data_IF_524834098820
#
_entry.id   IF_524834098820
#
_cell.length_a   1.000
_cell.length_b   1.000
_cell.length_c   1.000
_cell.angle_alpha   90.00
_cell.angle_beta   90.00
_cell.angle_gamma   90.00
#
_symmetry.space_group_name_H-M   'P 1'
#
loop_
_entity.id
_entity.type
_entity.pdbx_description
1 polymer ?
#
# COMPACT_ATOMS: atom_id res chain seq x y z
N UNK A 1 -27.93 23.32 -18.69
CA UNK A 1 -28.49 23.02 -17.11
C UNK A 1 -27.42 22.33 -16.66
N UNK A 2 -26.22 22.00 -17.25
CA UNK A 2 -24.73 21.11 -16.97
C UNK A 2 -24.26 21.98 -16.16
N UNK A 3 -24.18 22.92 -15.97
CA UNK A 3 -23.47 24.24 -14.82
C UNK A 3 -23.55 24.24 -13.93
N UNK A 4 -24.66 24.41 -13.31
CA UNK A 4 -25.35 24.39 -11.66
C UNK A 4 -24.67 23.30 -11.17
N UNK A 5 -24.68 21.73 -11.31
CA UNK A 5 -24.40 20.41 -10.65
C UNK A 5 -23.01 20.46 -10.43
N UNK A 6 -22.31 20.86 -11.06
CA UNK A 6 -20.81 21.03 -10.66
C UNK A 6 -20.50 22.02 -10.08
N UNK A 7 -21.55 22.75 -9.64
CA UNK A 7 -20.56 23.69 -8.87
C UNK A 7 -21.34 23.45 -6.89
N UNK A 8 -22.13 23.01 -7.09
CA UNK A 8 -22.85 21.96 -5.39
C UNK A 8 -22.18 20.94 -5.08
N UNK A 9 -21.99 19.81 -6.28
CA UNK A 9 -20.95 18.98 -6.00
C UNK A 9 -19.36 19.39 -5.56
N UNK A 10 -18.52 20.73 -5.88
CA UNK A 10 -17.64 21.02 -5.47
C UNK A 10 -17.34 21.81 -3.85
N UNK A 11 -18.66 22.38 -4.29
CA UNK A 11 -19.10 22.97 -2.93
C UNK A 11 -19.56 21.68 -1.61
N UNK A 12 -19.80 20.69 -1.59
CA UNK A 12 -20.45 19.80 -1.23
C UNK A 12 -18.90 18.86 -0.32
N UNK A 13 -18.06 18.21 -1.71
CA UNK A 13 -16.58 18.03 -1.50
C UNK A 13 -15.47 18.59 -0.98
N UNK A 14 -15.58 20.14 -0.90
CA UNK A 14 -14.61 21.10 -0.33
C UNK A 14 -15.34 21.28 1.01
N UNK A 15 -16.32 20.58 1.68
CA UNK A 15 -16.86 21.12 2.71
C UNK A 15 -16.33 19.80 3.17
N UNK A 16 -16.31 18.69 3.07
CA UNK A 16 -16.62 17.16 3.57
C UNK A 16 -14.91 17.17 3.70
N UNK A 17 -13.85 17.73 2.57
CA UNK A 17 -12.08 18.04 2.91
C UNK A 17 -12.37 18.60 4.48
N UNK A 18 -12.74 19.91 4.45
CA UNK A 18 -12.52 20.59 5.31
C UNK A 18 -13.19 20.25 6.72
N UNK A 19 -13.93 19.76 6.57
CA UNK A 19 -14.44 18.82 8.11
C UNK A 19 -13.69 17.48 8.36
N UNK A 20 -13.22 16.88 7.68
CA UNK A 20 -11.91 15.61 7.90
C UNK A 20 -10.34 16.39 8.38
N UNK A 21 -10.21 17.24 7.38
CA UNK A 21 -9.09 18.54 8.27
C UNK A 21 -9.31 19.18 9.28
N UNK A 22 -10.60 19.23 9.81
CA UNK A 22 -10.44 19.85 11.07
C UNK A 22 -10.55 18.61 12.24
N UNK A 23 -11.51 17.42 11.93
CA UNK A 23 -11.14 16.18 12.79
C UNK A 23 -9.62 15.70 13.00
N UNK A 24 -9.17 15.67 12.13
CA UNK A 24 -8.04 15.16 12.49
C UNK A 24 -6.83 16.25 13.08
N UNK A 25 -6.69 17.29 12.07
CA UNK A 25 -6.12 18.02 13.53
C UNK A 25 -6.88 18.51 14.50
N UNK A 26 -7.81 18.13 15.18
CA UNK A 26 -8.25 18.21 16.41
C UNK A 26 -7.97 16.26 17.20
N UNK A 27 -8.31 14.99 16.75
CA UNK A 27 -7.30 14.42 17.41
C UNK A 27 -5.87 14.20 17.28
N UNK A 28 -4.61 15.11 16.67
CA UNK A 28 -3.59 15.62 16.55
C UNK A 28 -3.46 15.93 18.03
N UNK A 29 -4.04 16.86 18.37
CA UNK A 29 -3.88 18.38 19.02
C UNK A 29 -3.69 17.54 20.33
N UNK A 30 -5.30 16.86 20.57
CA UNK A 30 -5.56 15.80 21.47
C UNK A 30 -4.85 14.95 22.33
N UNK A 31 -4.19 14.18 20.94
CA UNK A 31 -3.24 13.27 21.70
C UNK A 31 -2.23 13.35 21.93
N UNK A 32 -1.18 14.71 21.13
CA UNK A 32 -0.05 14.93 21.67
C UNK A 32 -0.45 15.54 22.82
N UNK A 33 -1.75 16.63 23.33
CA UNK A 33 -1.35 17.01 24.59
C UNK A 33 -2.13 15.70 25.91
N UNK A 34 -2.53 14.85 25.30
CA UNK A 34 -2.51 13.99 27.06
C UNK A 34 -1.42 13.20 26.86
N UNK A 35 -0.55 12.38 25.56
CA UNK A 35 0.95 12.19 25.79
C UNK A 35 1.29 13.47 26.60
N UNK A 36 1.58 14.53 25.87
CA UNK A 36 2.52 15.53 26.48
C UNK A 36 2.42 15.41 28.17
N UNK A 37 1.32 15.17 28.91
CA UNK A 37 0.91 14.92 30.08
C UNK A 37 0.56 13.26 30.74
N UNK A 38 1.25 12.61 29.77
CA UNK A 38 1.17 11.50 30.22
C UNK A 38 -0.15 10.27 30.92
N UNK A 39 -0.97 11.71 30.50
CA UNK A 39 -2.45 10.90 31.09
C UNK A 39 -3.04 9.77 30.38
N UNK A 40 -2.77 8.50 30.86
CA UNK A 40 -3.43 7.32 30.77
C UNK A 40 -4.48 7.31 29.81
N UNK A 41 -5.61 7.56 30.95
CA UNK A 41 -6.94 7.66 30.81
C UNK A 41 -7.23 8.10 29.70
N UNK A 42 -6.56 9.38 29.39
CA UNK A 42 -7.19 10.35 28.15
C UNK A 42 -6.37 9.65 26.58
N UNK A 43 -5.36 9.24 26.79
CA UNK A 43 -4.93 8.47 26.13
C UNK A 43 -5.77 7.10 25.38
N UNK A 44 -6.20 6.45 26.65
CA UNK A 44 -6.50 5.30 25.84
C UNK A 44 -8.00 5.28 25.46
N UNK A 45 -8.87 6.35 25.92
CA UNK A 45 -9.94 6.85 25.77
C UNK A 45 -9.92 7.47 23.92
N UNK A 46 -9.05 8.13 23.35
CA UNK A 46 -8.53 8.70 22.38
C UNK A 46 -8.54 7.55 21.35
N UNK A 47 -7.58 6.77 21.35
CA UNK A 47 -7.33 5.62 20.49
C UNK A 47 -8.86 4.70 20.51
N UNK A 48 -9.38 4.44 21.74
CA UNK A 48 -10.45 3.45 21.49
C UNK A 48 -11.98 4.59 20.14
N UNK A 49 -11.53 5.99 20.38
CA UNK A 49 -12.76 6.93 19.87
C UNK A 49 -12.10 7.33 18.14
N UNK A 50 -11.03 6.51 17.99
CA UNK A 50 -10.35 7.40 16.88
C UNK A 50 -9.84 5.93 15.25
N UNK A 51 -10.00 6.36 14.83
CA UNK A 51 -9.55 5.00 13.86
C UNK A 51 -7.84 5.47 13.58
N UNK A 52 -6.94 4.34 13.22
CA UNK A 52 -5.86 3.64 13.64
C UNK A 52 -4.98 4.55 12.61
N UNK A 53 -5.49 5.05 11.94
CA UNK A 53 -5.10 6.00 10.31
C UNK A 53 -5.20 7.53 10.89
N UNK A 54 -5.71 7.95 11.74
CA UNK A 54 -5.93 9.77 12.38
C UNK A 54 -4.69 9.42 13.30
N UNK A 55 -4.97 8.11 14.42
CA UNK A 55 -3.33 8.11 15.62
C UNK A 55 -2.09 8.00 14.42
N UNK A 56 -1.82 7.31 13.40
CA UNK A 56 -0.55 7.71 12.68
C UNK A 56 -0.07 8.91 12.40
N UNK A 57 -0.94 9.76 11.59
CA UNK A 57 -0.99 10.90 11.33
C UNK A 57 -0.22 11.54 12.71
N UNK A 58 -0.90 11.51 13.82
CA UNK A 58 -0.72 12.69 15.08
C UNK A 58 0.57 11.83 15.91
N UNK A 59 1.11 11.27 15.53
CA UNK A 59 2.45 10.70 15.70
C UNK A 59 3.61 10.99 15.13
N UNK A 60 3.11 11.57 13.86
CA UNK A 60 4.54 11.88 12.83
C UNK A 60 4.89 13.08 14.05
N UNK A 61 4.15 14.16 14.91
CA UNK A 61 4.26 14.93 15.47
C UNK A 61 4.98 15.03 16.53
N UNK A 62 4.49 13.10 17.33
CA UNK A 62 4.94 13.33 18.64
C UNK A 62 6.37 12.83 18.65
N UNK A 63 6.63 13.38 19.71
CA UNK A 63 8.23 12.58 20.49
C UNK A 63 8.00 11.07 20.79
N UNK A 64 9.73 10.52 20.25
CA UNK A 64 10.04 9.62 20.91
C UNK A 64 9.69 8.96 21.34
N UNK A 65 9.47 9.91 22.99
CA UNK A 65 9.39 9.51 24.52
C UNK A 65 7.70 9.26 24.82
N UNK A 66 7.11 10.29 23.65
CA UNK A 66 5.54 9.68 23.55
C UNK A 66 4.97 8.82 23.20
N UNK A 67 6.15 8.03 21.65
CA UNK A 67 5.76 6.93 21.22
C UNK A 67 5.82 5.49 22.45
N UNK A 68 6.82 5.92 22.56
CA UNK A 68 7.68 5.10 23.48
C UNK A 68 6.43 4.67 24.79
N UNK A 69 5.91 6.21 25.42
CA UNK A 69 4.69 5.77 26.49
C UNK A 69 3.83 5.32 25.87
N UNK A 70 3.03 5.69 24.61
CA UNK A 70 1.91 5.49 24.24
C UNK A 70 2.16 3.69 24.03
N UNK A 71 3.35 3.09 23.49
CA UNK A 71 3.43 1.53 23.17
C UNK A 71 3.63 0.97 24.33
N UNK A 72 4.10 1.77 25.95
CA UNK A 72 4.15 0.86 27.36
C UNK A 72 2.66 0.88 27.69
N UNK A 73 1.57 1.33 27.21
CA UNK A 73 0.22 1.32 27.66
C UNK A 73 -1.03 1.21 26.66
N UNK A 74 -0.67 0.76 25.33
CA UNK A 74 -1.51 -0.10 24.42
C UNK A 74 -1.18 -1.17 24.28
N UNK A 75 -2.14 -2.19 24.36
CA UNK A 75 -1.84 -3.37 23.28
C UNK A 75 -1.07 -3.66 22.34
N UNK A 76 -0.16 -4.96 21.99
CA UNK A 76 0.29 -4.91 20.87
C UNK A 76 -0.77 -5.31 19.92
N UNK A 77 -1.41 -5.61 19.93
CA UNK A 77 -2.56 -5.31 18.48
C UNK A 77 -2.69 -4.30 18.38
N UNK A 78 -3.20 -2.91 18.97
CA UNK A 78 -3.74 -1.84 18.51
C UNK A 78 -2.22 -0.97 18.27
N UNK A 79 -1.52 -1.50 18.71
CA UNK A 79 -0.10 -0.69 18.27
C UNK A 79 0.38 -1.20 16.70
N UNK A 80 -0.55 -2.50 16.39
CA UNK A 80 0.73 -3.23 15.10
C UNK A 80 -1.13 -2.62 14.20
N UNK A 81 -1.87 -2.08 14.02
CA UNK A 81 -2.94 -1.68 13.80
C UNK A 81 -3.18 -0.46 13.47
N UNK A 82 -2.02 0.87 14.47
CA UNK A 82 -1.67 2.41 14.21
C UNK A 82 -0.15 2.15 13.38
N UNK A 83 0.44 1.48 13.53
CA UNK A 83 1.92 0.93 12.51
C UNK A 83 1.21 0.71 11.12
N UNK A 84 0.62 -0.25 11.06
CA UNK A 84 0.35 -0.68 9.73
C UNK A 84 -0.58 1.00 8.59
N UNK A 85 -1.04 1.49 9.41
CA UNK A 85 -1.23 2.93 9.02
C UNK A 85 -0.35 3.75 8.64
N UNK A 86 0.61 3.63 9.85
CA UNK A 86 1.56 4.84 9.81
C UNK A 86 2.63 5.14 8.04
N UNK A 87 2.91 5.92 7.47
CA UNK A 87 4.21 6.15 6.82
C UNK A 87 5.25 5.15 7.17
N UNK A 88 6.12 5.22 6.28
CA UNK A 88 7.52 4.61 5.72
C UNK A 88 8.62 4.82 6.78
N UNK A 89 8.40 6.43 6.94
CA UNK A 89 9.84 7.03 7.95
C UNK A 89 8.93 6.95 9.28
N UNK A 90 7.90 6.91 9.70
CA UNK A 90 7.21 6.69 10.71
C UNK A 90 7.64 5.56 11.46
N UNK A 91 7.07 4.20 10.72
CA UNK A 91 7.35 3.19 10.74
C UNK A 91 8.83 2.41 11.47
N UNK A 92 9.95 3.08 10.15
CA UNK A 92 11.31 2.82 10.61
C UNK A 92 11.59 3.32 12.04
N UNK A 93 11.08 4.70 12.17
CA UNK A 93 11.35 5.29 13.58
C UNK A 93 11.00 4.19 14.76
N UNK A 94 9.54 4.02 14.37
CA UNK A 94 9.18 3.14 15.66
C UNK A 94 10.07 2.12 16.00
N UNK A 95 10.43 1.12 14.73
CA UNK A 95 11.31 0.31 14.91
C UNK A 95 12.57 0.63 15.63
N UNK A 96 12.85 1.17 15.66
CA UNK A 96 14.33 2.35 15.82
C UNK A 96 14.03 2.33 17.49
N UNK A 97 12.89 2.42 17.75
CA UNK A 97 12.58 3.04 19.03
C UNK A 97 12.27 1.33 20.09
N UNK A 98 11.85 0.90 19.27
CA UNK A 98 11.59 -0.51 20.53
C UNK A 98 12.57 -1.59 19.97
N UNK A 99 12.67 -2.53 21.78
CA UNK A 99 13.35 -3.45 21.59
C UNK A 99 12.85 -4.74 20.66
N UNK A 100 13.79 -5.77 19.82
CA UNK A 100 13.56 -6.74 19.25
C UNK A 100 12.62 -7.85 19.51
N UNK A 101 11.89 -7.99 20.86
CA UNK A 101 10.61 -8.62 21.62
C UNK A 101 9.57 -8.03 21.70
N UNK A 102 9.58 -6.80 21.51
CA UNK A 102 8.43 -5.75 21.57
C UNK A 102 8.24 -5.33 20.28
N UNK A 103 8.98 -5.47 19.33
CA UNK A 103 8.64 -5.87 17.52
C UNK A 103 7.68 -7.00 17.32
N UNK A 104 8.63 -8.14 18.05
CA UNK A 104 8.46 -9.47 17.80
C UNK A 104 6.59 -9.90 18.41
N UNK A 105 6.15 -9.11 19.11
CA UNK A 105 5.21 -9.11 19.34
C UNK A 105 4.10 -8.52 18.59
N UNK A 106 4.44 -7.17 18.42
CA UNK A 106 3.63 -6.36 17.65
C UNK A 106 3.57 -7.31 16.21
N UNK A 107 4.11 -7.61 15.42
CA UNK A 107 4.82 -8.47 14.19
C UNK A 107 3.44 -9.49 14.11
N UNK A 108 2.84 -9.92 15.55
CA UNK A 108 2.37 -11.36 15.24
C UNK A 108 0.91 -11.27 15.10
N UNK A 109 0.38 -9.31 15.17
CA UNK A 109 -0.45 -8.81 14.89
C UNK A 109 -0.56 -8.25 13.30
N UNK A 110 0.22 -8.23 12.51
CA UNK A 110 0.74 -7.55 11.70
C UNK A 110 0.24 -8.53 10.70
N UNK A 111 -0.23 -7.73 9.07
CA UNK A 111 0.00 -8.70 7.97
C UNK A 111 1.62 -8.92 7.41
N UNK A 112 1.66 -10.35 6.90
CA UNK A 112 3.10 -10.55 6.44
C UNK A 112 3.95 -9.43 5.26
N UNK A 113 2.78 -9.11 4.50
CA UNK A 113 3.48 -7.76 3.30
C UNK A 113 3.52 -6.88 3.80
N UNK A 114 3.12 -6.17 4.95
CA UNK A 114 3.55 -5.12 5.89
C UNK A 114 4.92 -5.64 6.85
N UNK A 115 5.01 -6.70 7.09
CA UNK A 115 6.01 -7.01 7.86
C UNK A 115 7.06 -7.00 6.76
N UNK A 116 7.35 -7.34 5.34
CA UNK A 116 8.10 -7.01 4.58
C UNK A 116 8.31 -5.81 4.28
N UNK A 117 7.57 -5.13 4.14
CA UNK A 117 7.95 -3.75 3.54
C UNK A 117 8.76 -3.05 4.50
N UNK A 118 8.42 -3.18 6.07
CA UNK A 118 9.11 -2.82 7.11
C UNK A 118 10.49 -3.22 7.66
N UNK A 119 10.71 -4.35 7.17
CA UNK A 119 12.11 -5.27 7.06
C UNK A 119 12.61 -4.73 5.89
N UNK A 120 12.28 -4.55 4.69
CA UNK A 120 12.59 -4.49 3.60
C UNK A 120 13.62 -2.49 4.09
N UNK A 121 12.93 -1.41 4.66
CA UNK A 121 13.68 -0.50 5.02
C UNK A 121 14.75 -0.63 5.99
N UNK A 122 14.57 -1.77 7.10
CA UNK A 122 15.79 -1.61 7.87
C UNK A 122 17.02 -2.06 7.16
N UNK A 123 17.86 -2.15 7.91
CA UNK A 123 19.31 -2.19 8.20
C UNK A 123 19.42 -3.73 7.96
N UNK A 124 20.09 -4.23 7.35
CA UNK A 124 20.31 -5.78 7.11
C UNK A 124 20.88 -6.99 8.11
N UNK A 125 21.21 -5.73 9.29
CA UNK A 125 21.63 -6.32 9.98
C UNK A 125 20.32 -6.64 11.21
N UNK A 126 20.10 -5.89 11.48
CA UNK A 126 18.60 -5.80 12.31
C UNK A 126 17.41 -6.73 11.85
N UNK A 127 16.98 -6.42 10.36
CA UNK A 127 16.38 -7.30 9.75
C UNK A 127 16.62 -8.66 10.05
N UNK A 128 17.60 -9.19 9.48
CA UNK A 128 18.48 -10.76 9.73
C UNK A 128 17.76 -11.19 11.46
N UNK A 129 18.05 -10.28 12.33
CA UNK A 129 17.86 -11.12 13.93
C UNK A 129 16.59 -10.87 13.93
N UNK A 130 15.87 -10.38 13.32
CA UNK A 130 14.21 -10.22 13.42
C UNK A 130 13.48 -11.71 13.15
N UNK A 131 14.11 -11.58 11.78
CA UNK A 131 13.40 -12.97 11.20
C UNK A 131 13.58 -14.28 12.15
N UNK A 132 15.42 -14.11 12.54
CA UNK A 132 15.50 -15.30 13.32
C UNK A 132 14.46 -15.44 14.67
N UNK A 133 14.13 -14.44 15.57
CA UNK A 133 13.10 -14.39 16.74
C UNK A 133 11.95 -14.68 16.58
N UNK A 134 11.14 -14.59 14.81
CA UNK A 134 10.00 -15.20 14.21
C UNK A 134 9.86 -16.59 14.49
N UNK A 135 8.63 -17.13 14.33
CA UNK A 135 8.34 -18.25 14.37
C UNK A 135 8.36 -18.92 13.04
N UNK A 136 8.81 -20.49 13.47
CA UNK A 136 9.89 -21.22 12.13
C UNK A 136 8.37 -20.66 10.79
N UNK A 137 7.57 -20.71 10.94
CA UNK A 137 6.70 -20.75 9.79
C UNK A 137 6.28 -19.35 9.16
N UNK A 138 6.34 -18.15 10.08
CA UNK A 138 6.44 -17.25 9.32
C UNK A 138 8.01 -16.59 9.25
N UNK A 139 8.83 -16.93 9.12
CA UNK A 139 10.21 -16.92 9.05
C UNK A 139 10.56 -18.03 7.54
N UNK A 140 9.45 -18.95 6.83
CA UNK A 140 9.91 -18.81 5.94
C UNK A 140 8.89 -18.28 4.27
N UNK A 141 7.73 -17.50 5.10
CA UNK A 141 7.02 -16.62 4.73
C UNK A 141 7.64 -15.78 4.37
N UNK A 142 8.30 -14.77 5.38
CA UNK A 142 8.96 -13.66 5.30
C UNK A 142 10.24 -13.89 4.10
N UNK A 143 11.09 -14.73 4.28
CA UNK A 143 12.03 -14.83 3.11
C UNK A 143 12.07 -15.15 2.00
N UNK A 144 10.86 -16.02 1.71
CA UNK A 144 10.11 -15.97 0.07
C UNK A 144 9.91 -14.45 -0.12
N UNK A 145 9.23 -13.89 0.65
CA UNK A 145 8.16 -12.55 0.55
C UNK A 145 9.51 -11.32 0.16
N UNK A 146 10.84 -11.63 1.02
CA UNK A 146 12.12 -10.39 0.85
C UNK A 146 12.44 -10.51 -0.70
N UNK A 147 12.19 -11.78 -0.63
CA UNK A 147 13.03 -12.19 -2.33
C UNK A 147 12.63 -11.45 -3.63
N UNK A 148 11.63 -11.32 -3.65
CA UNK A 148 10.93 -10.04 -4.89
C UNK A 148 11.20 -8.77 -4.60
N UNK A 149 10.96 -8.23 -5.75
CA UNK A 149 11.01 -6.65 -5.64
C UNK A 149 10.31 -6.19 -5.35
N UNK A 150 10.39 -5.25 -4.10
CA UNK A 150 9.40 -4.34 -3.80
C UNK A 150 8.01 -3.71 -5.11
N UNK A 151 8.87 -3.33 -6.01
CA UNK A 151 7.49 -2.71 -7.02
C UNK A 151 6.96 -3.83 -8.26
N UNK A 152 7.12 -4.69 -7.27
CA UNK A 152 6.38 -6.47 -8.74
C UNK A 152 5.60 -6.69 -7.67
N UNK A 153 4.37 -7.25 -8.21
CA UNK A 153 3.17 -8.10 -7.78
C UNK A 153 3.87 -8.92 -6.74
N UNK A 154 5.15 -9.59 -6.13
CA UNK A 154 5.80 -10.84 -5.59
C UNK A 154 5.90 -9.67 -4.27
N UNK A 155 6.37 -8.68 -4.71
CA UNK A 155 6.30 -7.36 -3.84
C UNK A 155 5.26 -7.10 -2.68
N UNK A 156 4.33 -6.42 -3.38
CA UNK A 156 3.39 -6.12 -2.76
C UNK A 156 1.84 -7.08 -2.54
N UNK A 157 2.74 -8.56 -2.84
CA UNK A 157 1.15 -9.43 -2.52
C UNK A 157 1.06 -10.07 -0.76
N UNK A 158 -0.16 -10.03 -0.43
CA UNK A 158 0.00 -10.77 1.22
C UNK A 158 -0.47 -11.93 0.70
N UNK A 159 -0.17 -12.94 1.68
CA UNK A 159 -0.22 -14.61 1.70
C UNK A 159 -1.74 -15.11 2.35
N UNK A 160 -2.04 -13.89 3.27
CA UNK A 160 -3.13 -14.33 3.76
C UNK A 160 -5.16 -14.16 3.17
N UNK A 161 -4.92 -15.10 2.29
CA UNK A 161 -6.22 -15.43 1.46
C UNK A 161 -6.55 -17.03 2.04
N UNK A 162 -8.33 -16.92 1.45
CA UNK A 162 -8.86 -18.17 1.76
C UNK A 162 -8.95 -19.24 0.05
N UNK A 163 -8.25 -20.28 0.35
CA UNK A 163 -8.03 -21.23 -0.76
C UNK A 163 -8.84 -22.48 -0.13
N UNK A 164 -9.84 -23.16 -1.23
CA UNK A 164 -10.32 -24.29 -0.90
C UNK A 164 -10.31 -25.42 -1.95
N UNK A 165 -10.36 -26.49 -1.98
CA UNK A 165 -10.31 -27.42 -3.27
C UNK A 165 -11.88 -27.46 -4.07
N UNK A 166 -11.54 -27.74 -4.90
CA UNK A 166 -13.17 -27.66 -5.79
C UNK A 166 -13.88 -28.54 -5.70
N UNK A 167 -13.53 -29.77 -4.99
CA UNK A 167 -14.35 -30.92 -4.24
C UNK A 167 -15.00 -30.17 -3.30
N UNK A 168 -15.02 -29.37 -2.89
CA UNK A 168 -15.81 -29.52 -1.36
C UNK A 168 -17.13 -28.54 -2.05
N UNK A 169 -18.10 -28.96 -0.97
CA UNK A 169 -19.28 -28.66 -1.62
C UNK A 169 -19.64 -27.14 -0.73
N UNK A 170 -20.75 -26.49 -1.02
CA UNK A 170 -20.86 -25.29 0.02
C UNK A 170 -20.98 -24.85 1.09
N UNK A 171 -21.78 -26.06 1.74
CA UNK A 171 -21.67 -26.50 3.20
C UNK A 171 -20.24 -26.32 4.02
N UNK A 172 -19.58 -27.41 3.47
CA UNK A 172 -18.61 -27.26 4.05
C UNK A 172 -17.43 -26.09 3.73
N UNK A 173 -17.71 -25.13 2.44
CA UNK A 173 -16.89 -24.38 2.29
C UNK A 173 -17.23 -23.45 3.27
N UNK A 174 -18.76 -22.89 3.57
CA UNK A 174 -19.18 -21.69 4.54
C UNK A 174 -18.59 -22.00 6.18
N UNK A 175 -18.83 -23.61 6.66
CA UNK A 175 -17.97 -23.69 7.32
C UNK A 175 -16.28 -23.27 8.17
N UNK A 176 -15.77 -23.56 6.64
CA UNK A 176 -14.31 -23.32 6.39
C UNK A 176 -14.08 -22.22 6.65
N UNK A 177 -15.06 -21.48 5.88
CA UNK A 177 -14.47 -19.55 5.89
C UNK A 177 -14.84 -19.23 7.13
N UNK A 178 -16.12 -19.37 8.22
CA UNK A 178 -16.35 -18.81 9.25
C UNK A 178 -14.70 -19.61 10.68
N UNK A 179 -14.09 -20.38 9.93
CA UNK A 179 -12.79 -20.82 10.93
C UNK A 179 -11.95 -19.86 10.60
N UNK A 180 -11.60 -19.42 9.10
CA UNK A 180 -10.59 -19.05 8.95
C UNK A 180 -10.63 -17.34 8.58
N UNK A 181 -11.86 -16.89 8.55
CA UNK A 181 -11.94 -15.46 8.26
C UNK A 181 -11.38 -14.45 9.22
N UNK A 182 -11.25 -14.69 10.85
CA UNK A 182 -10.81 -13.87 11.25
C UNK A 182 -8.90 -14.04 11.12
N UNK A 183 -8.58 -14.52 10.41
CA UNK A 183 -7.18 -14.38 10.04
C UNK A 183 -6.83 -14.03 8.44
N UNK A 184 -7.32 -13.45 7.42
CA UNK A 184 -7.36 -13.24 6.33
C UNK A 184 -7.73 -11.64 6.47
N UNK A 185 -7.05 -11.10 5.15
CA UNK A 185 -7.40 -9.90 5.05
C UNK A 185 -8.55 -9.69 4.04
N UNK A 186 -8.30 -10.57 3.08
CA UNK A 186 -9.98 -10.60 2.00
C UNK A 186 -10.98 -12.24 2.05
N UNK A 187 -11.76 -11.70 2.78
CA UNK A 187 -12.93 -12.76 2.74
C UNK A 187 -13.74 -12.62 1.26
N UNK A 188 -14.49 -12.17 0.99
CA UNK A 188 -15.18 -11.38 -0.08
C UNK A 188 -14.58 -12.44 -1.58
N UNK A 189 -13.69 -12.94 -1.81
CA UNK A 189 -13.40 -13.87 -2.60
C UNK A 189 -12.57 -15.23 -2.28
N UNK A 190 -13.41 -16.58 -2.13
CA UNK A 190 -12.20 -17.48 -2.25
C UNK A 190 -11.75 -18.16 -3.88
N UNK A 191 -10.64 -18.73 -3.74
CA UNK A 191 -9.71 -19.03 -4.54
C UNK A 191 -10.19 -20.53 -4.73
N UNK A 192 -10.30 -21.35 -5.69
CA UNK A 192 -10.42 -23.07 -5.92
C UNK A 192 -9.62 -23.23 -6.38
N UNK A 193 -8.86 -24.57 -5.47
CA UNK A 193 -7.61 -25.16 -6.15
C UNK A 193 -7.93 -26.74 -6.55
N UNK A 194 -7.21 -27.16 -7.51
CA UNK A 194 -7.33 -28.23 -7.54
C UNK A 194 -6.33 -29.46 -6.91
N UNK A 195 -6.44 -30.60 -6.78
CA UNK A 195 -5.94 -31.79 -6.18
C UNK A 195 -4.16 -31.38 -6.19
N UNK A 196 -3.45 -30.31 -6.96
CA UNK A 196 -2.35 -30.25 -7.45
C UNK A 196 -2.19 -28.87 -6.90
N UNK A 197 -3.13 -28.36 -6.20
CA UNK A 197 -2.76 -26.93 -5.61
C UNK A 197 -2.38 -26.04 -6.71
N UNK A 198 -3.00 -26.00 -7.79
CA UNK A 198 -3.18 -24.97 -8.91
C UNK A 198 -4.80 -24.42 -8.50
N UNK A 199 -4.41 -22.87 -9.31
CA UNK A 199 -6.04 -22.18 -9.27
C UNK A 199 -6.28 -22.30 -10.44
N UNK A 200 -7.83 -22.61 -10.38
CA UNK A 200 -8.74 -23.03 -11.48
C UNK A 200 -10.15 -22.40 -11.23
N UNK A 201 -10.44 -22.04 -10.38
CA UNK A 201 -11.31 -21.09 -10.19
C UNK A 201 -11.47 -20.18 -8.65
N UNK A 202 -12.37 -19.00 -9.08
CA UNK A 202 -12.71 -18.04 -7.81
C UNK A 202 -13.85 -18.23 -7.65
N UNK A 203 -14.78 -18.33 -6.49
CA UNK A 203 -16.29 -18.14 -5.98
C UNK A 203 -15.86 -17.11 -5.38
N UNK A 204 -16.84 -16.12 -5.28
CA UNK A 204 -17.13 -14.87 -4.14
C UNK A 204 -17.84 -15.33 -2.93
N UNK A 205 -18.17 -14.94 -1.98
CA UNK A 205 -18.96 -15.04 -0.77
C UNK A 205 -20.23 -15.06 -0.79
N UNK A 206 -20.60 -13.61 -2.17
CA UNK A 206 -22.23 -13.77 -2.09
C UNK A 206 -22.69 -15.00 -3.10
N UNK A 207 -22.19 -15.52 -3.83
CA UNK A 207 -22.36 -16.86 -4.91
C UNK A 207 -22.34 -18.03 -3.65
N UNK A 208 -21.10 -18.01 -3.10
CA UNK A 208 -21.36 -19.42 -2.09
C UNK A 208 -22.64 -19.03 -0.76
N UNK A 209 -23.11 -17.87 -0.66
CA UNK A 209 -24.22 -17.39 0.24
C UNK A 209 -25.36 -18.08 -1.00
N UNK A 210 -25.57 -18.05 -2.02
CA UNK A 210 -26.77 -18.12 -2.53
C UNK A 210 -27.14 -19.84 -2.69
N UNK A 211 -25.93 -20.23 -3.24
CA UNK A 211 -25.24 -21.91 -4.00
C UNK A 211 -26.32 -22.79 -3.15
N UNK A 212 -26.84 -23.59 -3.59
CA UNK A 212 -27.07 -24.71 -2.74
C UNK A 212 -26.36 -25.57 -1.78
N UNK A 213 -26.61 -25.63 -0.90
CA UNK A 213 -25.42 -26.30 0.27
C UNK A 213 -24.85 -28.04 -0.25
N UNK A 214 -25.28 -28.78 -0.66
CA UNK A 214 -24.73 -29.43 -1.63
C UNK A 214 -24.10 -29.62 -3.16
N UNK A 215 -23.81 -28.29 -3.39
CA UNK A 215 -23.14 -28.16 -4.83
C UNK A 215 -21.55 -28.01 -4.54
N UNK A 216 -21.03 -27.98 -5.50
CA UNK A 216 -19.39 -28.39 -4.88
C UNK A 216 -18.94 -26.97 -5.32
N UNK A 217 -17.65 -26.42 -4.99
CA UNK A 217 -17.32 -25.09 -5.58
C UNK A 217 -16.88 -25.48 -6.90
N UNK A 218 -16.73 -26.66 -7.60
CA UNK A 218 -16.50 -27.01 -8.87
C UNK A 218 -17.80 -26.75 -9.69
N UNK A 219 -18.87 -26.67 -9.17
CA UNK A 219 -19.84 -26.66 -10.26
C UNK A 219 -20.33 -25.25 -10.16
N UNK A 220 -19.83 -23.83 -9.26
CA UNK A 220 -20.66 -22.52 -8.73
C UNK A 220 -19.37 -21.80 -9.09
N UNK A 221 -18.09 -22.53 -9.46
CA UNK A 221 -16.95 -21.80 -9.50
C UNK A 221 -17.23 -20.73 -11.10
N UNK A 222 -15.99 -19.25 -10.87
CA UNK A 222 -15.75 -18.62 -12.17
C UNK A 222 -14.62 -19.00 -12.67
N UNK A 223 -14.10 -19.53 -13.84
CA UNK A 223 -13.56 -20.45 -14.28
C UNK A 223 -11.96 -19.55 -15.09
N UNK A 224 -13.15 -18.52 -15.56
CA UNK A 224 -11.82 -17.62 -16.32
C UNK A 224 -11.52 -16.68 -15.22
N UNK A 225 -10.24 -16.94 -14.54
CA UNK A 225 -9.66 -16.08 -13.71
C UNK A 225 -8.33 -15.47 -13.72
N UNK A 226 -8.77 -14.06 -13.76
CA UNK A 226 -7.50 -13.27 -13.89
C UNK A 226 -6.38 -13.27 -12.98
N UNK A 227 -5.22 -13.49 -13.54
CA UNK A 227 -4.01 -13.74 -12.44
C UNK A 227 -2.93 -13.19 -12.99
N UNK A 228 -1.91 -12.43 -11.97
CA UNK A 228 -0.65 -12.52 -12.67
C UNK A 228 0.46 -12.94 -12.18
N UNK A 229 1.88 -13.13 -12.80
CA UNK A 229 2.88 -13.51 -11.89
C UNK A 229 3.98 -12.62 -10.83
N UNK A 230 4.66 -13.46 -10.25
CA UNK A 230 5.30 -12.56 -9.10
C UNK A 230 6.35 -11.46 -9.71
N UNK A 231 6.77 -11.99 -10.52
CA UNK A 231 7.48 -11.00 -11.40
C UNK A 231 6.81 -9.74 -12.46
N UNK A 232 5.54 -9.31 -12.44
CA UNK A 232 4.73 -8.55 -13.07
C UNK A 232 4.98 -7.19 -12.17
N UNK A 233 4.74 -6.04 -12.74
CA UNK A 233 4.99 -4.76 -12.74
C UNK A 233 3.92 -4.64 -11.98
N UNK A 234 3.98 -3.45 -10.60
CA UNK A 234 2.81 -3.49 -9.72
C UNK A 234 2.28 -2.08 -10.69
N UNK A 235 2.47 -1.49 -11.47
CA UNK A 235 1.23 -0.66 -12.55
C UNK A 235 0.97 -0.98 -13.39
N UNK A 236 1.21 -2.06 -13.81
CA UNK A 236 0.63 -3.20 -14.69
C UNK A 236 -0.38 -3.77 -14.12
N UNK A 237 -0.41 -4.32 -12.79
CA UNK A 237 -1.47 -5.01 -12.09
C UNK A 237 -2.41 -3.99 -11.43
N UNK A 238 -2.01 -2.68 -11.45
CA UNK A 238 -2.49 -1.98 -10.82
C UNK A 238 -3.71 -1.42 -12.10
N UNK A 239 -3.68 -1.62 -13.15
CA UNK A 239 -4.19 -1.26 -14.80
C UNK A 239 -5.37 -2.39 -15.15
N UNK A 240 -4.79 -4.07 -14.72
CA UNK A 240 -5.70 -5.04 -14.93
C UNK A 240 -6.75 -4.97 -13.62
N UNK A 241 -6.38 -4.39 -12.45
CA UNK A 241 -7.42 -4.51 -11.40
C UNK A 241 -8.57 -3.16 -11.59
N UNK A 242 -7.93 -2.11 -11.72
CA UNK A 242 -8.72 -1.08 -12.60
C UNK A 242 -9.51 -1.70 -13.58
N UNK A 243 -8.96 -1.88 -14.46
CA UNK A 243 -9.57 -2.82 -15.84
C UNK A 243 -10.77 -3.63 -15.80
N UNK A 244 -11.17 -4.71 -14.89
CA UNK A 244 -11.47 -5.38 -14.49
C UNK A 244 -12.51 -5.56 -13.36
N UNK A 245 -12.37 -4.25 -12.52
CA UNK A 245 -12.85 -3.90 -11.27
C UNK A 245 -13.12 -4.95 -10.36
N UNK A 246 -11.50 -5.38 -10.75
CA UNK A 246 -11.17 -6.76 -9.14
C UNK A 246 -11.31 -6.03 -7.80
N UNK A 247 -11.49 -6.77 -6.70
CA UNK A 247 -11.43 -6.49 -5.24
C UNK A 247 -10.24 -7.19 -4.69
N UNK A 248 -9.32 -8.14 -5.82
CA UNK A 248 -8.27 -8.83 -5.53
C UNK A 248 -7.94 -9.47 -6.85
N UNK A 249 -6.72 -9.47 -6.80
CA UNK A 249 -5.90 -10.37 -7.76
C UNK A 249 -4.93 -11.21 -7.55
N UNK A 250 -5.14 -12.77 -8.11
CA UNK A 250 -4.45 -13.51 -7.14
C UNK A 250 -3.41 -13.93 -8.28
N UNK A 251 -1.91 -13.62 -7.35
CA UNK A 251 -0.44 -13.94 -7.62
C UNK A 251 -0.30 -15.47 -8.18
N UNK A 252 -0.05 -15.85 -9.24
CA UNK A 252 0.47 -17.25 -9.26
C UNK A 252 1.77 -17.72 -9.86
N UNK A 253 2.33 -18.81 -9.72
CA UNK A 253 3.66 -18.96 -10.17
C UNK A 253 3.28 -19.39 -11.96
N UNK A 254 4.44 -20.20 -13.04
CA UNK A 254 4.10 -20.69 -13.87
C UNK A 254 3.45 -21.59 -14.12
N UNK A 255 3.02 -22.84 -12.95
CA UNK A 255 2.80 -23.87 -13.03
C UNK A 255 1.07 -23.45 -12.22
N UNK A 256 0.66 -22.29 -12.65
CA UNK A 256 -0.68 -21.99 -11.49
C UNK A 256 -0.52 -22.13 -10.20
N UNK A 257 -0.20 -22.47 -9.70
CA UNK A 257 0.15 -22.56 -7.90
C UNK A 257 0.05 -21.35 -7.17
N UNK A 258 -0.70 -21.50 -6.63
CA UNK A 258 -1.26 -19.80 -6.08
C UNK A 258 -0.01 -19.27 -4.90
N UNK A 259 0.40 -18.14 -4.86
CA UNK A 259 1.54 -17.74 -4.31
C UNK A 259 0.78 -16.43 -3.33
N UNK A 260 0.07 -15.67 -3.54
CA UNK A 260 -0.33 -14.46 -2.91
C UNK A 260 -1.91 -14.18 -3.54
N UNK A 261 -2.26 -12.89 -2.89
CA UNK A 261 -3.15 -12.12 -3.70
C UNK A 261 -2.83 -10.94 -3.23
N UNK A 262 -2.81 -9.36 -4.07
CA UNK A 262 -3.23 -8.02 -3.91
C UNK A 262 -4.26 -7.69 -3.94
N UNK A 263 -4.58 -6.76 -2.94
CA UNK A 263 -6.18 -6.46 -2.97
C UNK A 263 -6.46 -5.19 -3.59
N UNK A 264 -7.56 -4.23 -3.21
CA UNK A 264 -7.89 -3.44 -3.98
C UNK A 264 -7.19 -1.94 -3.16
N UNK A 265 -7.29 -1.98 -1.65
CA UNK A 265 -6.74 -1.23 -0.82
C UNK A 265 -4.89 -1.01 -1.47
N UNK A 266 -4.25 -2.32 -1.41
CA UNK A 266 -2.76 -1.95 -2.15
C UNK A 266 -2.54 -1.65 -3.34
N UNK A 267 -3.78 -1.76 -4.38
CA UNK A 267 -3.93 -1.22 -5.45
C UNK A 267 -3.97 0.09 -5.78
N UNK A 268 -4.66 0.75 -4.67
CA UNK A 268 -5.18 1.78 -4.71
C UNK A 268 -3.68 2.79 -3.90
N UNK A 269 -3.11 2.67 -2.99
CA UNK A 269 -1.05 2.93 -2.31
C UNK A 269 -0.76 2.59 -3.81
N UNK A 270 -0.61 1.93 -4.38
CA UNK A 270 0.12 1.80 -5.63
C UNK A 270 0.17 2.80 -6.83
N UNK A 271 -1.28 3.00 -6.92
CA UNK A 271 -1.52 4.32 -7.95
C UNK A 271 -1.19 5.60 -7.12
N UNK A 272 -1.42 6.08 -6.21
CA UNK A 272 -1.13 6.90 -5.54
C UNK A 272 0.69 7.64 -5.50
N UNK A 273 1.68 6.35 -5.39
CA UNK A 273 2.57 6.30 -5.40
C UNK A 273 3.49 6.30 -6.99
N UNK A 274 2.72 5.95 -7.61
CA UNK A 274 3.05 5.58 -9.24
C UNK A 274 2.57 7.29 -9.95
N UNK A 275 1.37 7.57 -9.26
CA UNK A 275 1.32 9.41 -10.20
C UNK A 275 1.92 10.11 -9.34
N UNK A 276 2.22 10.21 -7.68
CA UNK A 276 3.47 11.23 -7.43
C UNK A 276 4.68 10.94 -8.07
N UNK A 277 5.09 9.71 -8.19
CA UNK A 277 6.75 9.25 -8.99
C UNK A 277 6.51 9.85 -10.51
N UNK A 278 5.81 10.00 -10.86
CA UNK A 278 5.28 10.32 -13.12
C UNK A 278 5.37 12.08 -12.70
N UNK A 279 4.18 12.59 -11.73
CA UNK A 279 4.51 14.10 -11.52
C UNK A 279 6.27 14.26 -11.20
N UNK A 280 6.48 13.84 -10.01
CA UNK A 280 8.25 14.61 -9.68
C UNK A 280 8.87 13.88 -10.81
N UNK A 281 8.84 13.11 -11.68
CA UNK A 281 9.71 13.08 -12.72
C UNK A 281 9.60 13.77 -14.17
N UNK A 282 8.12 14.25 -14.37
CA UNK A 282 8.09 15.57 -15.06
C UNK A 282 8.73 16.37 -14.98
N UNK A 283 8.72 16.84 -13.16
CA UNK A 283 9.30 17.97 -12.69
C UNK A 283 11.08 17.64 -12.53
N UNK A 284 11.73 17.00 -12.95
CA UNK A 284 12.85 16.41 -13.02
C UNK A 284 13.46 16.00 -11.28
N UNK A 285 12.59 15.95 -10.95
CA UNK A 285 13.13 15.22 -9.14
C UNK A 285 12.67 13.80 -9.28
N UNK A 286 13.58 13.21 -8.13
CA UNK A 286 13.46 11.79 -7.80
C UNK A 286 13.04 11.25 -6.85
N UNK A 287 12.27 10.26 -6.64
CA UNK A 287 11.53 9.58 -5.27
C UNK A 287 12.54 9.59 -4.03
N UNK A 288 13.86 9.61 -4.57
CA UNK A 288 14.73 9.60 -3.48
C UNK A 288 15.47 11.36 -2.95
N UNK A 289 14.62 12.51 -3.17
CA UNK A 289 14.79 14.06 -3.16
C UNK A 289 13.83 13.84 -2.10
N UNK A 290 14.02 13.57 -0.95
CA UNK A 290 13.14 13.96 0.60
C UNK A 290 13.47 15.65 0.99
N UNK A 291 12.39 16.06 1.63
CA UNK A 291 12.30 17.13 1.83
C UNK A 291 13.26 17.94 2.67
N UNK A 292 14.22 16.63 3.95
CA UNK A 292 15.32 17.24 4.28
C UNK A 292 16.39 16.78 3.78
N UNK A 293 16.82 16.51 2.11
CA UNK A 293 17.84 16.33 1.78
C UNK A 293 18.50 17.89 1.55
N UNK A 294 19.97 17.92 1.73
CA UNK A 294 21.21 18.90 1.83
C UNK A 294 20.71 19.20 0.06
N UNK A 295 20.92 20.57 0.27
CA UNK A 295 20.98 21.52 -1.10
C UNK A 295 22.19 20.96 -1.78
N UNK A 296 22.78 20.22 -1.81
CA UNK A 296 24.61 19.66 -2.44
C UNK A 296 23.71 18.35 -3.22
N UNK A 297 22.91 17.33 -2.38
CA UNK A 297 21.88 16.19 -2.49
C UNK A 297 21.09 16.61 -3.61
N UNK A 298 20.36 17.50 -3.55
CA UNK A 298 19.34 17.83 -4.39
C UNK A 298 19.86 18.39 -5.53
N UNK A 299 20.94 19.21 -5.62
CA UNK A 299 21.72 19.69 -6.59
C UNK A 299 22.44 18.52 -7.59
N UNK A 300 22.82 17.32 -6.74
CA UNK A 300 23.36 16.05 -7.78
C UNK A 300 22.40 15.27 -8.22
N UNK A 301 21.06 15.27 -7.71
CA UNK A 301 19.88 14.44 -7.94
C UNK A 301 19.28 15.27 -9.28
N UNK A 302 19.42 16.21 -9.33
CA UNK A 302 18.92 17.22 -10.47
C UNK A 302 19.44 17.47 -11.89
N UNK A 303 21.04 17.94 -11.14
CA UNK A 303 21.62 18.02 -12.07
C UNK A 303 21.76 17.81 -13.54
N UNK A 304 21.57 16.30 -13.57
CA UNK A 304 21.67 15.58 -14.67
C UNK A 304 20.19 15.67 -16.21
N UNK A 305 19.12 16.14 -15.53
CA UNK A 305 17.79 16.33 -15.87
C UNK A 305 18.07 17.88 -16.29
N UNK A 306 18.92 18.82 -15.62
CA UNK A 306 18.71 20.33 -16.03
C UNK A 306 19.93 20.58 -17.03
N UNK A 307 20.83 19.56 -17.27
CA UNK A 307 21.56 19.37 -18.33
C UNK A 307 21.39 18.42 -19.56
N UNK A 308 20.13 18.02 -19.34
CA UNK A 308 19.35 17.29 -20.57
C UNK A 308 18.76 18.77 -21.42
N UNK A 309 17.92 18.86 -20.44
CA UNK A 309 17.08 20.38 -20.76
C UNK A 309 17.42 21.41 -21.48
N UNK A 310 19.04 21.91 -21.16
CA UNK A 310 19.99 22.54 -21.47
C UNK A 310 20.34 22.49 -22.72
N UNK A 311 20.95 21.27 -23.10
CA UNK A 311 20.97 20.68 -24.34
C UNK A 311 20.50 20.82 -25.60
N UNK A 312 18.83 20.13 -24.53
CA UNK A 312 17.88 20.14 -25.56
C UNK A 312 16.99 21.65 -26.01
N UNK A 313 17.34 22.62 -25.08
CA UNK A 313 17.07 23.72 -25.26
C UNK A 313 18.18 24.88 -26.14
N UNK A 314 19.28 23.97 -26.12
CA UNK A 314 20.14 25.07 -26.95
C UNK A 314 20.36 24.67 -28.51
N UNK A 315 19.76 23.03 -28.67
CA UNK A 315 19.60 22.13 -30.15
C UNK A 315 18.47 23.18 -30.53
N UNK A 316 17.39 23.58 -29.82
CA UNK A 316 16.40 24.59 -30.48
C UNK A 316 16.85 25.52 -30.59
N UNK A 317 17.02 25.94 -30.07
CA UNK A 317 17.66 27.80 -30.37
C UNK A 317 18.51 27.57 -31.86
N UNK A 318 19.46 26.79 -32.01
CA UNK A 318 20.19 26.37 -32.86
C UNK A 318 19.44 26.38 -34.24
N UNK A 319 18.70 25.44 -34.06
CA UNK A 319 17.39 25.10 -35.13
C UNK A 319 17.23 26.32 -35.59
N UNK A 320 16.21 27.56 -34.37
CA UNK A 320 15.88 28.74 -34.53
C UNK A 320 16.78 29.75 -35.17
N UNK A 321 17.88 29.72 -35.02
CA UNK A 321 18.89 30.56 -35.31
C UNK A 321 19.33 30.59 -37.21
N UNK A 322 19.29 29.11 -37.64
CA UNK A 322 19.65 28.99 -38.72
C UNK A 322 18.73 29.02 -39.47
N UNK A 323 17.10 29.17 -39.36
CA UNK A 323 16.02 30.14 -39.78
C UNK A 323 15.69 31.11 -39.90
N UNK A 324 16.44 32.06 -38.92
CA UNK A 324 16.61 33.61 -38.34
C UNK A 324 16.57 34.33 -39.60
N UNK A 325 16.98 34.55 -41.03
CA UNK A 325 16.68 34.57 -42.55
C UNK A 325 15.18 34.92 -42.67
N UNK A 326 15.24 33.48 -42.90
CA UNK A 326 13.80 33.57 -43.59
C UNK A 326 12.69 33.90 -42.83
N UNK A 327 12.65 34.06 -40.81
CA UNK A 327 12.07 34.36 -40.46
C UNK A 327 11.77 35.74 -40.64
N UNK A 328 12.79 36.16 -40.49
CA UNK A 328 12.88 37.73 -40.73
C UNK A 328 12.19 38.22 -41.78
N UNK A 329 11.91 37.52 -43.01
CA UNK A 329 11.88 37.93 -44.36
C UNK A 329 10.03 37.60 -44.45
N UNK A 330 9.85 36.33 -43.78
CA UNK A 330 8.32 36.50 -43.93
C UNK A 330 7.39 37.22 -42.61
N UNK A 331 8.12 37.84 -41.33
CA UNK A 331 7.77 39.26 -40.84
C UNK A 331 7.66 40.44 -41.44
N UNK A 332 8.55 40.73 -41.93
CA UNK A 332 8.59 41.93 -43.20
C UNK A 332 7.94 41.90 -44.23
N UNK A 333 6.80 40.60 -44.48
CA UNK A 333 6.29 40.53 -45.42
C UNK A 333 4.90 40.74 -45.29
N UNK A 334 4.29 40.37 -43.66
CA UNK A 334 3.46 40.50 -42.81
C UNK A 334 3.28 41.29 -42.15
N UNK A 335 3.61 42.62 -42.16
CA UNK A 335 4.06 44.48 -41.48
C UNK A 335 3.42 44.79 -43.09
#
# INVERSE_FOLDING_TARGET
MRGAFSMDEEKENHSVEEKQEELEERVENELISALNRKDKEAVLKLVEDSHPIDLAYALEEASDSDIVFLAAILPDQQMAEIIEQADDELQVRIMKLFDLNKIIRIFQHMSKDDIVDILGDMPANRRKELVRLMKTSDQEVIRNLLGYGESTAGGIMTTEYISMRSTLTVSQALEKVKEIAPKTEEINILYVLNEKKQLVGTVSLRELLVAKNYDTLDDIMEDNVISVEPEADQEDVARLVSKYDLHAIPVVNKRKGMLGIITVDDIIDVIEEENTEDMLKMGGVSKEEDVDSTVLESVKLRLPWLLINLVTAFLASSVVSMFEDTISQVVALAA
#
